data_IF_020904672153
#
_entry.id   IF_020904672153
#
_cell.length_a   1.000
_cell.length_b   1.000
_cell.length_c   1.000
_cell.angle_alpha   90.00
_cell.angle_beta   90.00
_cell.angle_gamma   90.00
#
_symmetry.space_group_name_H-M   'P 1'
#
loop_
_entity.id
_entity.type
_entity.pdbx_description
1 polymer ?
#
# COMPACT_ATOMS: atom_id res chain seq x y z
N UNK A 1 -1.47 6.67 -33.20
CA UNK A 1 -1.82 5.35 -32.90
C UNK A 1 -2.13 5.13 -31.32
N UNK A 2 -1.66 6.02 -30.44
CA UNK A 2 -0.95 6.16 -28.99
C UNK A 2 -2.69 6.32 -28.12
N UNK A 3 -4.11 6.14 -28.57
CA UNK A 3 -4.94 6.46 -27.68
C UNK A 3 -6.02 5.31 -27.27
N UNK A 4 -5.48 3.99 -27.10
CA UNK A 4 -6.51 2.44 -26.94
C UNK A 4 -5.65 2.44 -25.75
N UNK A 5 -4.15 2.22 -25.84
CA UNK A 5 -3.82 1.59 -24.86
C UNK A 5 -3.44 2.77 -23.20
N UNK A 6 -3.53 3.75 -23.65
CA UNK A 6 -3.66 4.93 -22.37
C UNK A 6 -4.70 4.59 -21.64
N UNK A 7 -6.16 4.55 -22.49
CA UNK A 7 -7.22 4.55 -21.58
C UNK A 7 -7.34 2.76 -20.96
N UNK A 8 -6.45 1.90 -20.80
CA UNK A 8 -6.96 0.95 -19.76
C UNK A 8 -6.48 1.06 -18.62
N UNK A 9 -7.05 0.50 -17.53
CA UNK A 9 -6.61 0.47 -15.89
C UNK A 9 -5.56 -0.69 -16.06
N UNK A 10 -4.44 -0.04 -15.18
CA UNK A 10 -3.29 -0.56 -15.14
C UNK A 10 -3.30 -0.70 -13.27
N UNK A 11 -3.03 -1.89 -12.90
CA UNK A 11 -2.67 -1.73 -11.51
C UNK A 11 -1.79 -1.74 -11.16
N UNK A 12 -1.15 -0.75 -10.18
CA UNK A 12 0.07 -0.74 -10.00
C UNK A 12 0.17 -1.96 -8.74
N UNK A 13 1.12 -2.51 -9.35
CA UNK A 13 1.53 -4.24 -8.59
C UNK A 13 1.84 -3.58 -6.81
N UNK A 14 0.90 -3.32 -5.65
CA UNK A 14 0.79 -3.43 -4.87
C UNK A 14 0.97 -5.18 -4.13
N UNK A 15 1.62 -5.28 -3.13
CA UNK A 15 1.57 -6.02 -2.08
C UNK A 15 1.14 -7.17 -2.27
N UNK A 16 2.25 -8.43 -2.78
CA UNK A 16 1.77 -9.47 -3.25
C UNK A 16 0.36 -10.53 -2.51
N UNK A 17 0.20 -11.07 -3.81
CA UNK A 17 -1.02 -11.96 -3.13
C UNK A 17 -0.67 -12.62 -1.67
N UNK A 18 0.66 -12.99 -1.25
CA UNK A 18 1.06 -13.72 0.11
C UNK A 18 1.01 -12.43 1.15
N UNK A 19 1.67 -11.37 0.61
CA UNK A 19 1.84 -10.40 1.54
C UNK A 19 0.91 -10.27 2.55
N UNK A 20 0.08 -10.78 2.54
CA UNK A 20 -1.06 -10.81 3.75
C UNK A 20 -1.12 -11.86 4.03
N UNK A 21 -0.71 -12.47 4.14
CA UNK A 21 -0.55 -13.96 5.18
C UNK A 21 1.14 -13.47 5.52
N UNK A 22 2.10 -12.99 4.81
CA UNK A 22 3.22 -12.71 5.73
C UNK A 22 3.11 -11.36 6.46
N UNK A 23 2.19 -10.93 6.62
CA UNK A 23 1.91 -9.77 7.48
C UNK A 23 1.42 -10.03 8.48
N UNK A 24 0.31 -10.82 8.40
CA UNK A 24 -0.58 -11.40 9.51
C UNK A 24 0.48 -11.99 10.62
N UNK A 25 0.36 -11.24 11.89
CA UNK A 25 1.66 -12.11 12.76
C UNK A 25 1.68 -13.42 12.96
N UNK A 26 2.84 -14.11 12.75
CA UNK A 26 2.95 -15.07 13.21
C UNK A 26 2.39 -15.89 14.48
N UNK A 27 1.99 -15.15 15.38
CA UNK A 27 1.50 -15.02 16.56
C UNK A 27 -0.16 -15.35 16.16
N UNK A 28 -0.86 -14.34 15.78
CA UNK A 28 -2.30 -14.57 15.15
C UNK A 28 -2.56 -15.58 14.57
N UNK A 29 -1.42 -15.75 13.48
CA UNK A 29 -1.60 -16.85 12.10
C UNK A 29 -1.85 -18.13 13.39
N UNK A 30 -0.68 -18.49 14.30
CA UNK A 30 -0.59 -19.62 15.31
C UNK A 30 -2.09 -19.23 15.83
N UNK A 31 -2.41 -18.71 16.63
CA UNK A 31 -3.37 -18.46 17.49
C UNK A 31 -4.94 -18.64 16.75
N UNK A 32 -5.18 -18.10 15.26
CA UNK A 32 -6.37 -18.92 14.90
C UNK A 32 -5.97 -20.40 14.28
N UNK A 33 -4.96 -20.84 14.08
CA UNK A 33 -4.55 -22.19 14.08
C UNK A 33 -5.05 -22.97 14.78
N UNK A 34 -4.20 -22.66 16.17
CA UNK A 34 -4.12 -23.35 17.29
C UNK A 34 -5.83 -23.03 18.12
N UNK A 35 -6.50 -22.21 18.35
CA UNK A 35 -8.01 -22.00 18.23
C UNK A 35 -8.57 -22.68 17.29
N UNK A 36 -8.74 -22.66 16.36
CA UNK A 36 -9.50 -23.88 15.15
C UNK A 36 -9.61 -25.01 15.49
N UNK A 37 -8.09 -25.60 15.36
CA UNK A 37 -7.75 -27.11 15.56
C UNK A 37 -8.81 -27.40 17.15
N UNK A 38 -8.24 -26.53 18.26
CA UNK A 38 -9.28 -27.32 19.38
C UNK A 38 -10.62 -26.34 19.39
N UNK A 39 -11.03 -25.72 18.87
CA UNK A 39 -12.42 -26.20 18.59
C UNK A 39 -13.22 -26.60 17.30
N UNK A 40 -12.45 -27.72 15.99
CA UNK A 40 -12.56 -28.76 15.85
C UNK A 40 -12.53 -29.95 16.15
N UNK A 41 -11.46 -30.20 16.98
CA UNK A 41 -11.38 -31.19 18.02
C UNK A 41 -12.53 -31.50 18.88
N UNK A 42 -13.13 -30.33 19.91
CA UNK A 42 -14.23 -30.43 20.47
C UNK A 42 -15.70 -30.99 19.37
N UNK A 43 -15.77 -30.83 18.37
CA UNK A 43 -16.73 -30.79 17.63
C UNK A 43 -16.63 -32.26 16.58
N UNK A 44 -15.27 -32.60 17.08
CA UNK A 44 -14.73 -33.84 16.30
C UNK A 44 -14.55 -34.99 17.34
N UNK A 45 -15.19 -35.12 18.58
CA UNK A 45 -15.48 -36.32 19.73
C UNK A 45 -16.02 -37.49 18.51
N UNK A 46 -15.59 -38.09 17.96
CA UNK A 46 -15.89 -39.81 17.34
C UNK A 46 -15.59 -39.57 15.82
N UNK A 47 -15.40 -38.40 15.04
CA UNK A 47 -14.61 -39.12 13.40
C UNK A 47 -13.38 -39.85 13.92
N UNK A 48 -13.46 -40.70 12.45
CA UNK A 48 -12.15 -41.09 12.06
C UNK A 48 -10.92 -40.29 12.00
N UNK A 49 -9.56 -40.33 12.44
CA UNK A 49 -8.24 -39.72 11.84
C UNK A 49 -7.86 -39.47 10.62
N UNK A 50 -8.34 -39.84 9.44
CA UNK A 50 -7.91 -38.95 8.25
C UNK A 50 -8.70 -38.29 7.89
N UNK A 51 -10.20 -38.17 8.17
CA UNK A 51 -11.01 -36.96 8.37
C UNK A 51 -10.50 -35.95 9.16
N UNK A 52 -9.88 -36.11 10.32
CA UNK A 52 -10.08 -34.67 10.93
C UNK A 52 -8.65 -33.81 10.68
N UNK A 53 -7.86 -34.62 9.45
CA UNK A 53 -7.01 -33.78 9.01
C UNK A 53 -7.20 -33.34 7.61
N UNK A 54 -8.31 -33.84 6.74
CA UNK A 54 -9.01 -33.16 5.95
C UNK A 54 -9.62 -31.54 6.27
N UNK A 55 -10.46 -31.93 7.75
CA UNK A 55 -11.02 -30.87 8.21
C UNK A 55 -10.08 -29.77 8.59
N UNK A 56 -8.98 -30.31 8.78
CA UNK A 56 -8.19 -29.39 9.67
C UNK A 56 -7.44 -28.60 8.72
N UNK A 57 -7.13 -29.17 7.34
CA UNK A 57 -6.32 -28.30 6.30
C UNK A 57 -7.57 -27.57 5.52
N UNK A 58 -8.58 -28.18 5.28
CA UNK A 58 -9.90 -26.97 4.71
C UNK A 58 -10.28 -26.14 5.73
N UNK A 59 -10.28 -25.92 7.13
CA UNK A 59 -10.36 -25.05 8.15
C UNK A 59 -9.43 -23.57 7.39
N UNK A 60 -8.11 -24.55 7.53
CA UNK A 60 -6.55 -23.51 7.22
C UNK A 60 -6.95 -22.72 5.85
N UNK A 61 -7.23 -23.33 5.00
CA UNK A 61 -7.51 -22.87 3.73
C UNK A 61 -8.46 -21.75 4.19
N UNK A 62 -9.46 -22.15 4.72
CA UNK A 62 -10.74 -20.77 5.02
C UNK A 62 -10.09 -19.53 5.53
N UNK A 63 -9.56 -20.07 6.70
CA UNK A 63 -9.18 -19.02 7.59
C UNK A 63 -7.86 -17.84 6.62
N UNK A 64 -7.04 -18.84 5.97
CA UNK A 64 -6.50 -18.23 5.02
C UNK A 64 -6.70 -17.44 3.57
N UNK A 65 -7.56 -17.90 3.12
CA UNK A 65 -8.87 -16.96 2.21
C UNK A 65 -9.18 -15.78 2.91
N UNK A 66 -9.53 -15.89 4.23
CA UNK A 66 -10.62 -14.87 4.90
C UNK A 66 -9.45 -13.80 5.42
N UNK A 67 -8.40 -14.15 5.65
CA UNK A 67 -7.09 -13.16 5.99
C UNK A 67 -6.71 -12.41 4.80
N UNK A 68 -6.65 -13.12 3.55
CA UNK A 68 -6.75 -12.58 2.04
C UNK A 68 -7.74 -11.58 1.68
N UNK A 69 -8.83 -11.72 2.13
CA UNK A 69 -10.05 -11.52 1.57
C UNK A 69 -10.14 -9.83 2.43
N UNK A 70 -9.89 -10.07 3.70
CA UNK A 70 -10.04 -9.04 5.08
C UNK A 70 -8.85 -8.14 4.71
N UNK A 71 -7.68 -8.43 4.27
CA UNK A 71 -6.85 -7.25 3.94
C UNK A 71 -6.58 -6.77 2.21
N UNK A 72 -7.12 -7.23 2.12
CA UNK A 72 -8.12 -6.45 0.20
C UNK A 72 -8.74 -5.24 0.57
N UNK A 73 -9.88 -5.86 1.46
CA UNK A 73 -10.98 -5.13 1.50
C UNK A 73 -10.19 -3.67 2.44
N UNK A 74 -9.59 -3.90 3.30
CA UNK A 74 -8.62 -2.83 3.88
C UNK A 74 -7.28 -2.11 3.24
N UNK A 75 -7.10 -2.73 2.31
CA UNK A 75 -5.86 -1.91 1.70
C UNK A 75 -6.16 -2.81 0.04
N UNK A 76 -7.10 -1.84 -0.59
CA UNK A 76 -7.29 -2.26 -1.97
C UNK A 76 -6.08 -1.81 -2.92
N UNK A 77 -6.07 -2.84 -4.38
CA UNK A 77 -5.40 -2.07 -5.22
C UNK A 77 -5.22 -1.15 -5.40
N UNK A 78 -4.29 -0.15 -6.47
CA UNK A 78 -4.65 1.43 -6.96
C UNK A 78 -4.62 0.57 -8.32
N UNK A 79 -5.01 1.40 -8.82
CA UNK A 79 -5.48 1.17 -10.25
C UNK A 79 -5.48 2.74 -11.01
N UNK A 80 -4.24 2.94 -11.93
CA UNK A 80 -4.05 4.09 -12.83
C UNK A 80 -4.86 3.68 -14.28
N UNK A 81 -5.28 4.79 -14.78
CA UNK A 81 -6.10 5.33 -16.44
C UNK A 81 -5.13 6.20 -16.67
N UNK A 82 -4.23 6.54 -17.52
CA UNK A 82 -3.27 7.46 -17.45
C UNK A 82 -4.19 8.19 -18.84
N UNK A 83 -4.96 7.62 -19.84
CA UNK A 83 -5.60 8.29 -21.01
C UNK A 83 -6.53 9.17 -20.16
N UNK A 84 -7.51 8.67 -19.28
CA UNK A 84 -8.34 9.58 -18.51
C UNK A 84 -7.93 10.75 -17.57
N UNK A 85 -6.47 10.15 -16.79
CA UNK A 85 -6.18 10.95 -15.60
C UNK A 85 -6.72 10.35 -14.29
N UNK A 86 -7.14 9.12 -14.61
CA UNK A 86 -7.91 8.81 -12.97
C UNK A 86 -7.52 7.80 -12.55
N UNK A 87 -7.51 7.82 -10.91
CA UNK A 87 -6.73 6.81 -9.92
C UNK A 87 -8.28 6.71 -9.19
N UNK A 88 -8.30 5.09 -9.33
CA UNK A 88 -9.13 3.93 -8.70
C UNK A 88 -8.44 3.38 -7.12
N UNK A 89 -8.87 3.46 -5.95
CA UNK A 89 -8.55 2.41 -4.70
C UNK A 89 -9.88 2.19 -4.92
N UNK A 90 -10.05 0.69 -5.18
CA UNK A 90 -11.20 -0.30 -4.84
C UNK A 90 -12.40 0.41 -5.27
N UNK A 91 -13.66 0.56 -4.69
CA UNK A 91 -14.90 1.14 -5.98
C UNK A 91 -14.41 2.73 -5.76
N UNK A 92 -13.83 3.51 -5.14
CA UNK A 92 -13.41 4.96 -5.33
C UNK A 92 -12.51 5.31 -6.78
N UNK A 93 -13.43 5.96 -7.16
CA UNK A 93 -12.50 6.86 -8.44
C UNK A 93 -12.41 8.29 -8.45
N UNK A 94 -11.18 9.30 -8.58
CA UNK A 94 -11.12 10.21 -8.64
C UNK A 94 -9.85 10.88 -9.49
N UNK A 95 -10.01 11.93 -10.35
CA UNK A 95 -9.07 12.69 -11.35
C UNK A 95 -7.96 12.86 -10.44
N UNK A 96 -6.52 12.90 -10.90
CA UNK A 96 -5.34 12.56 -10.70
C UNK A 96 -5.28 14.23 -10.06
N UNK A 97 -6.13 15.32 -11.01
CA UNK A 97 -5.93 16.83 -10.68
C UNK A 97 -6.73 17.09 -8.81
N UNK A 98 -7.50 15.81 -8.31
CA UNK A 98 -7.50 15.63 -7.02
C UNK A 98 -7.23 15.71 -6.07
N UNK A 99 -5.93 14.68 -6.42
CA UNK A 99 -4.78 14.22 -5.53
C UNK A 99 -4.63 15.75 -5.25
N UNK A 100 -4.32 15.72 -3.91
CA UNK A 100 -3.84 16.83 -3.10
C UNK A 100 -2.81 16.69 -1.99
N UNK A 101 -2.57 15.23 -1.09
CA UNK A 101 -1.56 15.57 -0.39
C UNK A 101 -0.70 14.54 -0.74
N UNK A 102 0.49 14.40 -0.58
CA UNK A 102 1.29 13.29 -0.90
C UNK A 102 2.29 13.31 0.79
N UNK A 103 2.17 12.13 1.21
CA UNK A 103 2.80 11.48 2.92
C UNK A 103 3.80 10.26 2.16
N UNK A 104 5.22 10.15 2.57
CA UNK A 104 6.02 9.77 2.71
C UNK A 104 5.94 8.36 3.99
N UNK A 105 5.51 7.21 3.53
CA UNK A 105 5.56 6.31 4.77
C UNK A 105 6.92 5.63 4.96
N UNK A 106 7.91 5.48 5.76
CA UNK A 106 9.08 4.93 5.67
C UNK A 106 8.74 3.52 6.57
N UNK A 107 9.36 2.05 6.29
CA UNK A 107 9.12 1.37 6.67
C UNK A 107 10.34 0.57 7.20
N UNK A 108 11.56 1.33 8.02
CA UNK A 108 12.69 0.94 8.17
C UNK A 108 13.06 -0.22 9.60
N UNK A 109 14.02 -1.17 8.84
CA UNK A 109 14.97 -2.45 9.69
C UNK A 109 15.99 -2.16 10.00
N UNK A 110 16.89 -2.57 11.04
CA UNK A 110 18.11 -2.21 10.99
C UNK A 110 19.01 -2.67 9.56
N UNK A 111 18.11 -3.48 8.62
CA UNK A 111 18.85 -4.15 7.43
C UNK A 111 18.15 -3.61 6.19
N UNK A 112 17.09 -2.75 6.24
CA UNK A 112 16.12 -2.98 5.12
C UNK A 112 15.06 -1.71 5.36
N UNK A 113 14.62 -0.81 4.21
CA UNK A 113 14.46 0.66 4.09
C UNK A 113 13.39 -0.07 2.85
N UNK A 114 12.21 0.21 3.14
CA UNK A 114 11.08 0.24 2.15
C UNK A 114 10.24 1.37 2.70
N UNK A 115 9.74 2.41 1.26
CA UNK A 115 9.63 3.23 0.91
C UNK A 115 8.33 3.56 0.28
N UNK A 116 6.93 3.82 0.65
CA UNK A 116 5.69 3.97 0.31
C UNK A 116 5.30 5.15 0.44
N UNK A 117 4.59 5.35 -0.92
CA UNK A 117 3.88 7.20 -0.83
C UNK A 117 2.39 6.49 -1.00
N UNK A 118 1.61 7.34 0.11
CA UNK A 118 0.41 7.30 0.79
C UNK A 118 0.03 8.72 -0.10
N UNK A 119 -0.61 8.75 -1.51
CA UNK A 119 -1.95 10.10 -1.77
C UNK A 119 -3.07 9.93 -1.27
N UNK A 120 -3.55 11.04 -1.22
CA UNK A 120 -5.12 11.07 -1.01
C UNK A 120 -5.59 12.77 -1.91
N UNK A 121 -7.04 12.30 -2.05
CA UNK A 121 -7.49 12.92 -2.48
C UNK A 121 -8.59 13.93 -1.86
N UNK A 122 -9.34 15.04 -2.28
CA UNK A 122 -10.12 15.83 -1.88
C UNK A 122 -11.21 15.02 -1.71
N UNK A 123 -11.91 13.88 -2.57
CA UNK A 123 -12.73 12.93 -2.68
C UNK A 123 -12.64 11.90 -1.68
N UNK A 124 -11.38 11.85 -1.05
CA UNK A 124 -10.69 10.57 0.44
C UNK A 124 -10.79 9.13 -0.13
N UNK A 125 -10.32 9.23 -1.68
CA UNK A 125 -9.86 8.36 -2.18
C UNK A 125 -8.29 8.51 -1.70
N UNK A 126 -7.49 7.18 -0.91
CA UNK A 126 -5.74 7.06 -0.64
C UNK A 126 -5.86 6.10 -1.08
N UNK A 127 -5.01 6.28 -2.27
CA UNK A 127 -3.47 5.70 -2.93
C UNK A 127 -2.40 5.16 -2.44
N UNK A 128 -2.25 4.39 -1.98
CA UNK A 128 -0.12 3.53 -1.33
C UNK A 128 0.55 3.06 -2.48
N UNK A 129 1.41 3.41 -2.96
CA UNK A 129 2.57 3.46 -3.78
C UNK A 129 3.04 2.90 -3.11
N UNK A 130 3.95 1.67 -3.06
CA UNK A 130 5.22 1.12 -2.93
C UNK A 130 5.74 1.18 -4.16
N UNK A 131 6.98 1.96 -3.58
CA UNK A 131 8.47 2.83 -4.78
C UNK A 131 9.40 2.15 -4.59
N UNK A 132 9.56 1.80 -2.94
CA UNK A 132 10.90 0.56 -2.99
C UNK A 132 10.44 -0.41 -2.02
N UNK A 133 10.93 -1.45 -2.07
CA UNK A 133 10.82 -2.53 -1.22
C UNK A 133 11.78 -2.52 -0.26
N UNK A 134 11.64 -3.20 0.50
CA UNK A 134 12.65 -3.83 2.29
C UNK A 134 13.86 -4.13 1.21
N UNK A 135 13.77 -4.76 -0.20
CA UNK A 135 15.12 -5.54 -0.92
C UNK A 135 15.72 -4.75 -1.82
N UNK A 136 15.30 -3.70 -1.75
CA UNK A 136 16.00 -2.38 -2.47
C UNK A 136 15.15 -2.31 -4.36
N UNK A 137 14.36 -3.08 -4.46
CA UNK A 137 13.61 -3.54 -5.53
C UNK A 137 12.14 -2.16 -5.83
N UNK A 138 12.40 -1.57 -6.61
CA UNK A 138 12.26 0.00 -7.08
C UNK A 138 10.63 -0.70 -8.26
N UNK A 139 9.69 0.39 -8.70
CA UNK A 139 8.57 0.00 -9.67
C UNK A 139 9.15 -0.66 -10.75
N UNK A 140 8.22 -1.27 -11.40
CA UNK A 140 8.74 -2.04 -12.99
C UNK A 140 8.68 -0.54 -13.87
N UNK A 141 9.77 -0.29 -14.76
CA UNK A 141 9.48 0.73 -15.51
C UNK A 141 8.49 1.89 -15.95
N UNK A 142 7.24 0.74 -16.91
CA UNK A 142 6.21 1.11 -17.10
C UNK A 142 5.29 1.93 -15.47
N UNK A 143 5.41 1.05 -14.67
CA UNK A 143 4.69 1.63 -13.50
C UNK A 143 4.82 3.20 -12.74
N UNK A 144 6.16 3.43 -13.26
CA UNK A 144 7.09 3.95 -12.66
C UNK A 144 6.67 5.41 -13.53
N UNK A 145 6.65 5.04 -15.04
CA UNK A 145 5.98 5.70 -15.81
C UNK A 145 4.64 6.49 -15.50
N UNK A 146 3.76 5.48 -15.20
CA UNK A 146 2.54 6.52 -14.83
C UNK A 146 2.26 6.87 -13.56
N UNK A 147 3.25 6.38 -12.81
CA UNK A 147 3.22 7.45 -11.54
C UNK A 147 3.80 8.52 -11.19
N UNK A 148 4.42 8.95 -12.21
CA UNK A 148 4.91 9.86 -13.02
C UNK A 148 4.46 11.17 -12.86
N UNK A 149 3.58 10.41 -14.42
CA UNK A 149 2.51 10.93 -15.03
C UNK A 149 1.63 11.64 -13.99
N UNK A 150 0.93 10.74 -13.26
CA UNK A 150 0.04 11.05 -11.74
C UNK A 150 0.41 11.93 -11.49
N UNK A 151 1.84 11.85 -10.48
CA UNK A 151 2.18 12.93 -10.00
C UNK A 151 2.42 14.32 -10.47
N UNK A 152 2.85 14.58 -11.50
CA UNK A 152 3.10 15.53 -12.81
C UNK A 152 1.90 16.18 -12.74
N UNK A 153 0.48 15.55 -13.29
CA UNK A 153 -0.82 15.94 -13.40
C UNK A 153 -1.27 16.64 -11.76
N UNK A 154 -1.10 16.10 -10.64
CA UNK A 154 -1.56 16.26 -9.54
C UNK A 154 -1.55 17.80 -8.73
N UNK A 155 -2.45 17.88 -7.77
CA UNK A 155 -2.20 18.97 -6.76
C UNK A 155 -1.49 18.86 -6.11
N UNK A 156 -1.08 18.30 -5.72
CA UNK A 156 0.09 17.64 -4.95
C UNK A 156 0.80 18.76 -3.87
N UNK A 157 0.17 19.28 -2.76
CA UNK A 157 0.93 20.44 -1.86
C UNK A 157 1.04 20.03 -0.41
N UNK A 158 2.04 20.98 0.06
CA UNK A 158 1.85 20.50 1.57
C UNK A 158 1.03 21.39 2.15
N UNK A 159 0.03 20.80 3.15
CA UNK A 159 -0.65 21.03 3.82
C UNK A 159 -0.67 22.00 4.75
N UNK A 160 -1.06 22.93 5.27
CA UNK A 160 -1.47 23.87 5.91
C UNK A 160 -2.11 24.05 7.20
N UNK A 161 -1.51 24.45 8.51
CA UNK A 161 -2.71 24.60 9.94
C UNK A 161 -3.32 25.59 9.69
N UNK A 162 -4.36 25.71 10.70
CA UNK A 162 -4.90 27.19 10.94
C UNK A 162 -4.11 28.20 11.95
N UNK A 163 -3.16 27.21 12.49
CA UNK A 163 -2.25 28.40 13.16
C UNK A 163 -0.64 28.96 12.54
N UNK A 164 -0.50 28.26 11.11
CA UNK A 164 0.36 28.59 10.00
C UNK A 164 -0.04 28.62 8.80
N UNK A 165 -0.59 29.48 8.61
CA UNK A 165 -1.80 29.74 7.42
C UNK A 165 -0.52 29.84 6.03
N UNK A 166 0.21 30.37 6.16
CA UNK A 166 1.11 31.00 5.24
C UNK A 166 2.25 29.44 4.75
N UNK A 167 2.28 28.39 5.64
CA UNK A 167 2.82 26.85 5.55
C UNK A 167 4.49 27.34 5.57
N UNK A 168 4.51 28.26 6.62
CA UNK A 168 6.24 28.31 7.35
C UNK A 168 7.07 27.48 7.87
N UNK A 169 6.12 26.84 8.50
CA UNK A 169 6.32 25.50 9.54
C UNK A 169 5.48 24.22 8.91
N UNK A 170 5.10 24.16 7.53
CA UNK A 170 4.22 23.27 6.93
C UNK A 170 5.14 21.97 6.99
N UNK A 171 6.41 21.99 7.34
CA UNK A 171 7.19 21.04 7.11
C UNK A 171 7.52 19.98 8.67
N UNK A 172 7.14 21.01 9.74
CA UNK A 172 7.53 21.00 10.84
C UNK A 172 6.02 20.12 11.37
N UNK A 173 4.94 20.58 11.07
CA UNK A 173 3.60 20.10 11.55
C UNK A 173 3.18 19.35 10.46
N UNK A 174 3.81 18.71 9.51
CA UNK A 174 3.48 17.66 8.61
C UNK A 174 4.52 16.84 8.21
N UNK A 175 5.39 16.16 9.01
CA UNK A 175 6.63 16.01 8.92
C UNK A 175 6.82 14.86 7.82
N UNK A 176 5.68 13.92 7.96
CA UNK A 176 5.60 12.66 6.87
C UNK A 176 5.19 13.22 5.27
N UNK A 177 4.81 14.26 5.20
CA UNK A 177 4.16 15.03 3.94
C UNK A 177 5.74 15.35 3.07
N UNK A 178 5.14 15.15 1.78
CA UNK A 178 5.94 15.62 0.68
C UNK A 178 5.98 16.45 -0.40
N UNK A 179 6.56 17.36 -1.13
CA UNK A 179 5.82 18.41 -2.01
C UNK A 179 5.85 17.51 -3.16
N UNK A 180 5.06 18.32 -4.26
CA UNK A 180 5.06 17.30 -5.47
C UNK A 180 6.56 17.00 -5.99
N UNK A 181 7.15 17.75 -6.20
CA UNK A 181 8.85 17.94 -6.39
C UNK A 181 9.37 16.57 -5.90
N UNK A 182 9.15 17.02 -4.49
CA UNK A 182 9.98 15.05 -3.73
C UNK A 182 9.41 14.49 -3.82
N UNK A 183 8.23 13.88 -4.23
CA UNK A 183 7.56 13.12 -4.64
C UNK A 183 7.70 12.45 -6.39
N UNK A 184 8.00 13.36 -7.08
CA UNK A 184 8.45 13.00 -8.07
C UNK A 184 10.01 12.70 -8.38
N UNK A 185 10.48 12.85 -7.43
CA UNK A 185 12.59 12.76 -7.20
C UNK A 185 12.47 11.42 -6.42
N UNK A 186 11.54 11.14 -5.81
CA UNK A 186 11.38 10.35 -4.89
C UNK A 186 11.07 8.74 -6.13
N UNK A 187 10.33 9.11 -7.07
CA UNK A 187 9.95 8.04 -8.47
C UNK A 187 10.88 7.25 -9.08
N UNK A 188 11.47 8.90 -9.74
CA UNK A 188 12.76 8.46 -10.17
C UNK A 188 14.09 8.32 -9.42
N UNK A 189 14.17 8.64 -8.36
CA UNK A 189 15.65 7.90 -7.69
C UNK A 189 15.44 7.86 -6.46
N UNK A 190 14.74 6.66 -6.00
CA UNK A 190 14.73 6.41 -4.87
C UNK A 190 15.44 6.22 -3.85
N UNK A 191 15.73 6.85 -2.59
CA UNK A 191 16.94 6.69 -2.11
C UNK A 191 17.36 5.86 -1.30
N UNK A 192 18.53 5.06 -1.47
CA UNK A 192 19.47 4.00 -0.77
C UNK A 192 19.39 4.02 0.98
N UNK A 193 19.52 3.03 1.33
CA UNK A 193 19.08 2.77 2.59
C UNK A 193 19.99 3.65 3.79
N UNK A 194 20.83 4.48 3.29
CA UNK A 194 22.10 5.14 3.71
C UNK A 194 21.87 6.71 3.11
N UNK A 195 21.12 6.37 2.18
CA UNK A 195 20.86 8.14 1.47
C UNK A 195 19.87 9.20 2.20
N UNK A 196 20.30 10.25 2.86
CA UNK A 196 18.81 11.21 3.58
C UNK A 196 17.87 11.10 2.94
N UNK A 197 16.62 10.96 3.10
CA UNK A 197 15.34 11.52 2.90
C UNK A 197 14.92 13.09 3.15
N UNK A 198 14.03 13.03 2.00
CA UNK A 198 12.99 14.59 2.16
C UNK A 198 12.45 14.83 3.27
N UNK A 199 12.32 13.95 4.03
CA UNK A 199 11.16 14.17 5.41
C UNK A 199 12.68 14.32 6.53
N UNK A 200 12.20 14.77 7.79
CA UNK A 200 12.94 14.75 8.80
C UNK A 200 13.16 13.09 9.33
N UNK A 201 14.64 12.93 10.14
CA UNK A 201 14.26 11.74 10.76
C UNK A 201 13.56 11.65 11.75
N UNK A 202 13.21 10.69 11.45
CA UNK A 202 12.23 9.93 12.92
C UNK A 202 12.99 10.03 14.67
N UNK A 203 13.13 10.65 15.64
CA UNK A 203 13.82 10.64 16.83
C UNK A 203 13.04 9.56 17.34
#
# INVERSE_FOLDING_TARGET
>A
MHTAESDRWVTLSGVSWFTPLLIASPLILFLLLSNGVRLAAIFLHGVPHPWSIVLLVVIGALIACLIVAIVRLIYPPVQLNAGRGLIRAGQRTAAYSEVSTAQLLVTATSARRGLTLLLRTRTGVRAIILIRDGKQRTLAPKAADLVRDLIERSGIELPVSPDDPKGKFARYNFPDHVTRADALALVEHPPALDEPLPIPPRL
#
